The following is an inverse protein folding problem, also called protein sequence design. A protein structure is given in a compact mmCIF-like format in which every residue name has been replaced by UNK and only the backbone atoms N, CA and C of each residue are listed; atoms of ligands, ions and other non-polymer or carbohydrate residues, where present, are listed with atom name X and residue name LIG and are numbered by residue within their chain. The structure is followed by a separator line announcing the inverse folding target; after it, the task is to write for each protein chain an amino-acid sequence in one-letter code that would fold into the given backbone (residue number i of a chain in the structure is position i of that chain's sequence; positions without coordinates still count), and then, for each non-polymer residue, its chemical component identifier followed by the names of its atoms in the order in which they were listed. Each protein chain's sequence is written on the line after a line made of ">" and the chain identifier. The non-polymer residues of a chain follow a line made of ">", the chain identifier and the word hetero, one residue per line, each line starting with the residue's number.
data_IF_435574941809
#
_entry.id   IF_435574941809
#
_cell.length_a   1.000
_cell.length_b   1.000
_cell.length_c   1.000
_cell.angle_alpha   90.00
_cell.angle_beta   90.00
_cell.angle_gamma   90.00
#
_symmetry.space_group_name_H-M   'P 1'
#
loop_
_entity.id
_entity.type
_entity.pdbx_description
1 polymer ?
#
# COMPACT_ATOMS: atom_id res chain seq x y z
N UNK A 1 -23.28 23.14 0.15
CA UNK A 1 -23.80 22.56 0.98
C UNK A 1 -23.77 20.78 1.60
N UNK A 2 -23.66 20.98 2.98
CA UNK A 2 -22.87 19.88 3.29
C UNK A 2 -24.18 18.67 3.29
N UNK A 3 -23.97 17.36 2.77
CA UNK A 3 -24.56 16.23 3.10
C UNK A 3 -25.05 16.51 4.72
N UNK A 4 -26.54 16.06 4.96
CA UNK A 4 -27.14 16.20 5.79
C UNK A 4 -27.06 14.66 6.81
N UNK A 5 -26.56 14.73 7.95
CA UNK A 5 -26.73 13.29 8.56
C UNK A 5 -27.58 12.43 8.58
N UNK A 6 -28.49 13.02 9.09
CA UNK A 6 -30.23 12.35 9.11
C UNK A 6 -30.59 11.56 7.47
N UNK A 7 -30.27 12.36 6.66
CA UNK A 7 -30.54 11.72 5.17
C UNK A 7 -29.68 10.18 4.69
N UNK A 8 -28.41 9.98 5.33
CA UNK A 8 -27.46 9.12 5.49
C UNK A 8 -27.64 7.63 5.43
N UNK A 9 -27.75 6.94 4.34
CA UNK A 9 -28.15 5.26 5.32
C UNK A 9 -26.57 4.43 4.86
N UNK A 10 -25.92 4.78 4.06
CA UNK A 10 -24.33 4.58 4.42
C UNK A 10 -23.39 5.40 3.46
N UNK A 11 -22.04 5.04 3.38
CA UNK A 11 -21.03 5.83 3.03
C UNK A 11 -19.76 4.83 2.21
N UNK A 12 -19.79 4.86 1.16
CA UNK A 12 -18.81 3.81 0.65
C UNK A 12 -17.24 5.14 0.30
N UNK A 13 -16.07 4.12 0.00
CA UNK A 13 -14.81 5.16 -0.26
C UNK A 13 -14.51 4.95 -1.97
N UNK A 14 -14.35 6.02 -2.84
CA UNK A 14 -14.19 5.71 -4.04
C UNK A 14 -12.72 6.41 -4.91
N UNK A 15 -12.01 5.74 -5.13
CA UNK A 15 -12.19 4.30 -6.20
C UNK A 15 -12.36 3.37 -4.87
N UNK A 16 -12.79 2.03 -5.05
CA UNK A 16 -12.80 1.41 -4.09
C UNK A 16 -10.85 0.65 -4.01
N UNK A 17 -10.64 0.74 -5.61
CA UNK A 17 -9.49 -0.04 -5.37
C UNK A 17 -8.60 1.50 -6.40
N UNK A 18 -7.47 1.76 -5.93
CA UNK A 18 -6.48 2.88 -6.59
C UNK A 18 -5.41 2.29 -6.97
N UNK A 19 -4.23 2.57 -7.76
CA UNK A 19 -2.89 2.53 -7.54
C UNK A 19 -2.25 4.35 -7.45
N UNK A 20 -1.42 3.85 -6.29
CA UNK A 20 -0.36 4.65 -6.38
C UNK A 20 1.10 3.87 -7.20
N UNK A 21 1.76 5.30 -7.71
CA UNK A 21 2.92 4.92 -8.65
C UNK A 21 4.44 5.15 -7.92
N UNK A 22 5.18 4.18 -7.47
CA UNK A 22 6.47 4.59 -7.28
C UNK A 22 7.40 6.16 -7.97
N UNK A 23 7.94 6.98 -7.59
CA UNK A 23 8.93 7.67 -7.59
C UNK A 23 9.89 8.67 -6.80
N UNK A 24 11.46 8.90 -7.55
CA UNK A 24 12.31 9.38 -6.61
C UNK A 24 12.04 11.04 -6.78
N UNK A 25 11.17 11.17 -7.04
CA UNK A 25 11.31 12.59 -6.24
C UNK A 25 10.21 12.58 -5.29
N UNK A 26 10.79 14.31 -4.48
CA UNK A 26 10.25 14.64 -3.40
C UNK A 26 8.13 15.02 -4.02
N UNK A 27 8.36 15.43 -5.35
CA UNK A 27 7.33 15.96 -6.08
C UNK A 27 5.98 14.47 -6.11
N UNK A 28 4.89 14.84 -6.18
CA UNK A 28 4.34 13.92 -6.35
C UNK A 28 2.75 14.23 -6.84
N UNK A 29 1.94 14.12 -8.02
CA UNK A 29 0.62 14.49 -8.69
C UNK A 29 -0.55 12.91 -8.21
N UNK A 30 -1.76 13.91 -8.09
CA UNK A 30 -2.79 12.96 -8.51
C UNK A 30 -3.12 12.02 -9.19
N UNK A 31 -3.20 10.56 -9.14
CA UNK A 31 -3.71 9.67 -10.54
C UNK A 31 -5.28 9.87 -10.45
N UNK A 32 -5.34 9.59 -12.35
CA UNK A 32 -6.96 9.73 -12.70
C UNK A 32 -7.12 9.18 -11.51
N UNK A 33 -9.17 9.79 -11.28
CA UNK A 33 -9.76 9.03 -10.39
C UNK A 33 -10.96 8.62 -11.49
N UNK A 34 -10.64 8.73 -13.22
CA UNK A 34 -11.66 8.82 -13.91
C UNK A 34 -10.59 7.40 -15.05
N UNK A 35 -11.58 6.49 -14.80
CA UNK A 35 -10.36 5.16 -16.41
C UNK A 35 -11.18 5.95 -17.74
N UNK A 36 -10.01 5.74 -18.44
CA UNK A 36 -9.01 6.26 -19.69
C UNK A 36 -8.60 7.57 -19.75
N UNK A 37 -8.78 8.40 -18.36
CA UNK A 37 -8.79 9.62 -18.23
C UNK A 37 -7.06 9.77 -17.91
N UNK A 38 -6.04 10.08 -18.67
CA UNK A 38 -4.40 10.41 -18.31
C UNK A 38 -4.48 12.14 -17.34
N UNK A 39 -3.66 11.80 -16.25
CA UNK A 39 -3.25 12.96 -15.73
C UNK A 39 -2.16 13.89 -16.55
N UNK A 40 -1.91 14.83 -16.06
CA UNK A 40 -1.41 16.18 -17.00
C UNK A 40 -0.87 16.85 -15.93
N UNK A 41 0.20 16.48 -15.30
CA UNK A 41 0.62 16.76 -14.48
C UNK A 41 1.55 18.35 -14.32
N UNK A 42 1.29 19.16 -13.76
CA UNK A 42 2.09 20.49 -13.76
C UNK A 42 3.81 20.17 -14.01
N UNK A 43 4.40 21.26 -15.10
CA UNK A 43 6.04 20.47 -15.39
C UNK A 43 5.90 18.78 -15.42
N UNK A 44 4.80 18.43 -16.28
CA UNK A 44 5.34 16.63 -16.56
C UNK A 44 5.61 16.05 -15.37
N UNK A 45 6.04 14.54 -15.75
CA UNK A 45 5.81 13.64 -14.78
C UNK A 45 7.14 13.39 -14.35
N UNK A 46 8.27 14.75 -14.52
CA UNK A 46 9.39 14.44 -13.61
C UNK A 46 9.57 15.97 -12.86
N UNK A 47 10.61 15.71 -11.78
CA UNK A 47 10.70 17.43 -11.29
C UNK A 47 12.38 18.25 -12.51
N UNK A 48 12.50 19.13 -11.89
CA UNK A 48 13.65 20.11 -12.45
C UNK A 48 15.04 18.99 -12.41
N UNK A 49 15.38 18.08 -11.51
CA UNK A 49 15.99 17.72 -11.54
C UNK A 49 16.11 15.94 -12.25
N UNK A 50 15.25 15.91 -12.72
CA UNK A 50 14.58 14.87 -13.78
C UNK A 50 14.54 13.42 -12.97
N UNK A 51 13.41 13.81 -11.80
CA UNK A 51 13.99 12.56 -10.73
C UNK A 51 11.88 12.53 -10.81
N UNK A 52 11.49 10.99 -11.24
CA UNK A 52 10.65 11.33 -11.44
C UNK A 52 8.97 11.07 -10.08
N UNK A 53 8.44 12.11 -10.33
CA UNK A 53 6.98 12.22 -9.70
C UNK A 53 6.38 11.09 -8.89
N UNK A 54 5.91 10.99 -7.81
CA UNK A 54 4.91 10.00 -7.78
C UNK A 54 3.42 10.11 -8.39
N UNK A 55 2.93 9.13 -8.09
CA UNK A 55 1.55 9.17 -8.69
C UNK A 55 0.83 9.10 -7.05
N UNK A 56 0.30 10.03 -6.45
CA UNK A 56 -0.65 9.46 -5.32
C UNK A 56 -2.25 9.30 -5.67
N UNK A 57 -2.97 8.06 -4.93
CA UNK A 57 -3.85 7.56 -4.77
C UNK A 57 -4.71 8.43 -4.21
N UNK A 58 -5.60 9.28 -4.36
CA UNK A 58 -6.76 9.85 -3.76
C UNK A 58 -7.44 8.81 -3.49
N UNK A 59 -8.38 8.74 -2.00
CA UNK A 59 -9.18 8.46 -1.82
C UNK A 59 -10.42 9.04 -1.21
N UNK A 60 -11.82 9.26 -1.58
CA UNK A 60 -12.90 9.75 -1.21
C UNK A 60 -13.84 8.89 -0.61
N UNK A 61 -14.99 9.87 0.13
CA UNK A 61 -15.57 9.35 0.68
C UNK A 61 -17.40 9.64 0.11
N UNK A 62 -18.37 9.21 -0.03
CA UNK A 62 -19.60 9.70 -0.98
C UNK A 62 -20.89 8.80 0.28
N UNK A 63 -21.77 9.36 0.55
CA UNK A 63 -22.65 9.31 1.13
C UNK A 63 -23.76 8.55 0.30
N UNK A 64 -25.15 8.12 0.40
CA UNK A 64 -25.93 7.31 0.19
C UNK A 64 -27.30 7.66 0.63
N UNK A 65 -28.17 8.00 0.19
CA UNK A 65 -29.64 7.30 0.80
C UNK A 65 -30.27 6.04 0.80
N UNK A 66 -31.46 5.52 2.01
CA UNK A 66 -31.73 4.36 1.91
C UNK A 66 -31.87 3.64 0.27
N UNK A 67 -32.31 4.27 -0.97
CA UNK A 67 -32.54 4.24 -2.12
C UNK A 67 -31.00 4.05 -2.76
N UNK A 68 -29.91 3.91 -2.37
CA UNK A 68 -28.77 4.18 -2.84
C UNK A 68 -28.33 5.14 -3.87
N UNK A 69 -29.09 6.44 -3.94
CA UNK A 69 -28.92 7.40 -4.47
C UNK A 69 -27.45 8.29 -3.93
N UNK A 70 -26.69 8.92 -4.63
CA UNK A 70 -25.78 9.19 -4.60
C UNK A 70 -26.07 10.92 -3.45
N UNK A 71 -25.91 11.01 -2.02
CA UNK A 71 -25.99 12.60 -1.79
C UNK A 71 -24.92 13.07 -1.78
N UNK A 72 -23.71 12.70 -1.84
CA UNK A 72 -22.37 13.44 -2.35
C UNK A 72 -21.34 13.18 -1.56
N UNK A 73 -20.59 13.95 -1.86
CA UNK A 73 -18.60 13.99 -1.15
C UNK A 73 -19.07 14.35 0.38
N UNK A 74 -18.39 13.57 1.27
CA UNK A 74 -18.37 13.63 2.54
C UNK A 74 -16.91 14.36 2.75
N UNK A 75 -16.51 15.28 3.29
CA UNK A 75 -15.73 15.85 3.23
C UNK A 75 -15.11 16.53 5.06
N UNK A 76 -14.32 16.91 5.26
CA UNK A 76 -13.78 17.51 6.81
C UNK A 76 -14.92 19.15 6.84
N UNK A 77 -15.76 19.04 6.19
CA UNK A 77 -16.88 20.31 6.22
C UNK A 77 -18.39 19.28 6.34
N UNK A 78 -18.49 19.88 8.06
CA UNK A 78 -19.44 19.09 8.48
C UNK A 78 -18.92 17.74 8.87
N UNK A 79 -18.07 17.10 8.59
CA UNK A 79 -17.97 15.74 9.43
C UNK A 79 -16.38 15.73 9.61
N UNK A 80 -15.81 14.53 10.22
CA UNK A 80 -14.83 14.01 10.91
C UNK A 80 -14.38 12.92 9.77
N UNK A 81 -13.74 12.43 9.59
CA UNK A 81 -12.72 11.76 8.90
C UNK A 81 -11.36 10.90 8.91
N UNK A 82 -11.60 9.81 9.87
CA UNK A 82 -10.37 9.10 10.34
C UNK A 82 -10.24 7.74 9.30
N UNK A 83 -9.21 7.76 8.52
CA UNK A 83 -8.52 6.77 7.65
C UNK A 83 -8.08 5.98 8.10
N UNK A 84 -7.59 4.55 8.05
CA UNK A 84 -7.08 3.27 8.92
C UNK A 84 -6.73 2.58 7.23
N UNK A 85 -5.17 2.58 7.05
CA UNK A 85 -4.51 2.14 6.49
C UNK A 85 -3.62 1.23 6.85
N UNK A 86 -3.82 0.06 5.80
CA UNK A 86 -2.32 -1.30 6.72
C UNK A 86 -2.31 -1.62 5.15
N UNK A 87 -0.91 -1.68 4.82
CA UNK A 87 -0.20 -1.82 3.27
C UNK A 87 0.84 -3.11 3.65
N UNK A 88 1.49 -3.91 3.07
CA UNK A 88 2.12 -4.84 3.36
C UNK A 88 2.95 -5.13 1.97
N UNK A 89 4.28 -5.79 2.51
CA UNK A 89 4.91 -6.38 1.33
C UNK A 89 5.42 -8.42 1.50
N UNK A 90 5.14 -9.02 0.75
CA UNK A 90 5.19 -10.02 0.87
C UNK A 90 5.72 -11.13 -0.12
N UNK A 91 6.16 -10.26 -1.12
CA UNK A 91 7.19 -11.19 -2.02
C UNK A 91 8.11 -11.69 -1.71
N UNK A 92 9.07 -11.11 -0.47
CA UNK A 92 10.06 -12.33 -0.57
C UNK A 92 9.52 -13.75 0.66
N UNK A 93 8.43 -13.32 1.16
CA UNK A 93 7.67 -15.03 1.97
C UNK A 93 6.79 -15.64 0.93
N UNK A 94 6.79 -15.25 -0.18
CA UNK A 94 5.63 -16.34 -1.03
C UNK A 94 6.38 -16.84 -1.82
N UNK A 95 5.87 -17.76 -2.70
CA UNK A 95 6.18 -18.59 -3.63
C UNK A 95 6.99 -18.23 -5.00
N UNK A 96 7.68 -18.99 -5.74
CA UNK A 96 8.46 -18.20 -7.07
C UNK A 96 7.73 -18.39 -7.81
N UNK A 97 7.73 -17.68 -9.27
CA UNK A 97 6.71 -17.39 -9.96
C UNK A 97 6.35 -18.85 -10.87
N UNK A 98 5.30 -18.77 -11.23
CA UNK A 98 4.75 -20.03 -11.39
C UNK A 98 3.88 -20.12 -13.22
N UNK A 99 3.94 -18.54 -13.44
CA UNK A 99 2.79 -17.97 -14.25
C UNK A 99 1.52 -18.32 -13.94
N UNK A 100 0.63 -18.00 -14.78
CA UNK A 100 -0.76 -17.70 -14.68
C UNK A 100 -1.96 -18.85 -14.56
N UNK A 101 -1.30 -19.98 -14.74
CA UNK A 101 -2.24 -21.29 -14.62
C UNK A 101 -1.72 -22.34 -13.44
N UNK A 102 -0.82 -22.09 -12.65
CA UNK A 102 -0.06 -23.10 -11.50
C UNK A 102 -0.54 -22.41 -10.71
N UNK A 103 -1.85 -22.60 -9.80
CA UNK A 103 -2.32 -22.97 -8.66
C UNK A 103 -1.86 -23.90 -7.78
N UNK A 104 -1.13 -23.48 -6.59
CA UNK A 104 -0.56 -25.14 -5.72
C UNK A 104 -1.31 -24.43 -4.53
N UNK A 105 -2.18 -25.46 -4.40
CA UNK A 105 -2.92 -25.42 -2.65
C UNK A 105 -2.12 -26.13 -1.91
N UNK A 106 -1.03 -26.66 -1.90
CA UNK A 106 0.69 -27.05 -0.80
C UNK A 106 1.96 -26.59 -1.52
N UNK A 107 2.71 -26.13 -0.41
CA UNK A 107 4.01 -25.76 -0.83
C UNK A 107 4.85 -26.45 -0.04
N UNK A 108 5.85 -27.09 -0.74
CA UNK A 108 7.08 -27.73 -0.48
C UNK A 108 8.48 -26.46 -0.46
N UNK A 109 9.40 -26.95 0.35
CA UNK A 109 10.71 -26.47 0.34
C UNK A 109 11.21 -25.49 -0.98
N UNK A 110 11.35 -26.16 -2.09
CA UNK A 110 11.61 -25.58 -3.25
C UNK A 110 10.60 -24.46 -3.97
N UNK A 111 9.34 -24.28 -3.52
CA UNK A 111 8.32 -23.86 -4.15
C UNK A 111 8.34 -22.27 -3.14
N UNK A 112 9.07 -22.17 -2.06
CA UNK A 112 9.41 -21.25 -1.47
C UNK A 112 10.56 -19.81 -2.23
N UNK A 113 10.56 -18.73 -2.09
CA UNK A 113 11.24 -17.80 -1.93
C UNK A 113 12.07 -17.65 -1.06
N UNK A 114 13.50 -17.56 -1.09
CA UNK A 114 14.13 -17.68 0.23
C UNK A 114 14.04 -18.96 1.34
N UNK A 115 14.12 -20.22 0.64
CA UNK A 115 13.77 -21.40 1.33
C UNK A 115 14.22 -21.51 2.38
N UNK A 116 15.86 -20.92 2.81
CA UNK A 116 16.54 -21.07 3.91
C UNK A 116 16.21 -20.28 5.22
N UNK A 117 15.11 -19.17 4.88
CA UNK A 117 14.65 -18.12 5.65
C UNK A 117 13.19 -18.72 6.16
N UNK A 118 12.83 -19.38 7.37
CA UNK A 118 11.35 -19.47 7.66
C UNK A 118 11.29 -20.39 6.72
N UNK A 119 11.64 -21.31 6.14
CA UNK A 119 11.56 -22.58 5.46
C UNK A 119 11.00 -23.74 5.41
N UNK A 120 10.89 -24.54 4.78
CA UNK A 120 10.09 -26.21 5.41
C UNK A 120 11.47 -27.28 5.13
N UNK A 121 11.10 -28.09 5.95
CA UNK A 121 12.10 -29.07 5.98
C UNK A 121 12.06 -29.77 4.31
N UNK A 122 12.87 -30.56 3.95
CA UNK A 122 12.78 -31.41 2.74
C UNK A 122 11.77 -32.51 2.89
N UNK A 123 10.81 -32.27 1.70
CA UNK A 123 9.90 -33.48 1.50
C UNK A 123 8.29 -32.85 2.33
N UNK A 124 8.50 -31.90 3.16
CA UNK A 124 7.44 -31.91 3.88
C UNK A 124 6.82 -30.33 2.78
N UNK A 125 5.36 -30.65 3.17
CA UNK A 125 4.38 -29.51 2.76
C UNK A 125 3.42 -28.95 3.49
N UNK A 126 2.93 -27.65 3.12
CA UNK A 126 2.10 -27.30 3.72
C UNK A 126 1.20 -26.43 2.86
N UNK A 127 -0.30 -26.13 3.25
CA UNK A 127 -1.16 -25.08 3.03
C UNK A 127 -0.23 -23.81 2.14
N UNK A 128 -0.53 -23.11 1.08
CA UNK A 128 0.39 -21.62 0.47
C UNK A 128 -0.02 -20.82 1.70
N UNK A 129 -1.21 -20.85 2.74
CA UNK A 129 -0.80 -19.77 3.60
C UNK A 129 -0.16 -19.96 4.51
N UNK A 130 1.00 -21.24 4.92
CA UNK A 130 2.31 -21.15 5.46
C UNK A 130 2.91 -19.67 5.42
N UNK A 131 2.96 -19.52 3.66
CA UNK A 131 3.78 -18.06 3.25
C UNK A 131 3.62 -17.15 4.35
N UNK A 132 2.09 -16.98 4.72
CA UNK A 132 1.95 -15.60 5.80
C UNK A 132 2.60 -15.89 7.08
N UNK A 133 3.35 -16.80 7.71
CA UNK A 133 3.69 -16.80 8.56
C UNK A 133 5.53 -17.03 8.89
N UNK A 134 5.89 -16.63 7.43
CA UNK A 134 7.17 -16.19 7.30
C UNK A 134 7.61 -14.75 7.71
N UNK A 135 7.20 -14.33 8.58
CA UNK A 135 7.31 -12.74 9.13
C UNK A 135 8.38 -12.10 8.79
N UNK A 136 9.62 -12.26 9.21
CA UNK A 136 10.86 -12.04 8.72
C UNK A 136 10.90 -11.89 7.55
N UNK A 137 10.55 -11.88 6.29
CA UNK A 137 10.40 -12.18 4.99
C UNK A 137 9.30 -10.92 4.69
N UNK A 138 8.32 -10.91 5.54
CA UNK A 138 7.12 -9.62 5.27
C UNK A 138 7.53 -8.25 5.13
N UNK A 139 7.72 -7.31 4.67
CA UNK A 139 7.18 -6.11 5.34
C UNK A 139 5.99 -5.26 5.85
N UNK A 140 6.06 -5.33 6.84
CA UNK A 140 4.59 -5.00 7.69
C UNK A 140 4.96 -3.65 8.12
N UNK A 141 4.25 -2.16 7.83
CA UNK A 141 4.31 -1.48 8.89
C UNK A 141 3.44 -1.05 9.66
N UNK A 142 2.31 -2.59 10.29
CA UNK A 142 0.91 -2.43 10.96
C UNK A 142 -0.16 -1.19 10.03
N UNK A 143 -1.17 -1.35 10.65
CA UNK A 143 -2.15 -0.26 10.24
C UNK A 143 -1.82 0.90 11.00
N UNK A 144 -1.78 1.98 9.91
CA UNK A 144 -2.01 3.69 10.20
C UNK A 144 -2.95 4.25 10.36
N UNK A 145 -3.02 4.99 11.30
CA UNK A 145 -4.53 5.99 11.36
C UNK A 145 -3.57 7.41 10.91
N UNK A 146 -4.99 8.32 9.93
CA UNK A 146 -4.44 9.39 9.32
C UNK A 146 -6.02 10.38 9.68
N UNK A 147 -6.04 11.24 10.10
CA UNK A 147 -7.49 12.34 10.32
C UNK A 147 -7.35 13.67 10.58
N UNK A 148 -7.90 14.50 9.91
CA UNK A 148 -7.91 15.96 9.70
C UNK A 148 -7.81 16.37 8.23
N UNK A 149 -7.69 17.97 7.99
CA UNK A 149 -6.99 18.02 6.80
C UNK A 149 -5.71 18.81 6.39
N UNK A 150 -5.15 18.92 5.63
CA UNK A 150 -3.68 18.77 5.05
C UNK A 150 -2.55 18.05 6.53
N UNK A 151 -3.05 16.80 6.77
CA UNK A 151 -1.95 16.51 7.68
C UNK A 151 -0.81 15.82 6.70
N UNK A 152 0.14 15.67 6.99
CA UNK A 152 1.22 15.15 6.04
C UNK A 152 2.42 14.01 7.07
N UNK A 153 3.61 13.42 6.42
CA UNK A 153 4.36 12.53 7.41
C UNK A 153 3.88 11.44 7.86
N UNK A 154 2.80 10.88 7.28
CA UNK A 154 2.43 9.57 8.09
C UNK A 154 3.33 8.31 7.47
N UNK A 155 4.28 7.97 7.70
CA UNK A 155 5.19 6.97 7.21
C UNK A 155 4.77 5.44 7.72
N UNK A 156 4.58 4.92 6.39
CA UNK A 156 4.50 3.39 6.68
C UNK A 156 5.89 2.88 5.99
N UNK A 157 6.31 2.91 7.50
CA UNK A 157 7.81 2.20 7.60
C UNK A 157 8.03 0.92 8.29
N UNK A 158 8.40 -0.35 7.74
CA UNK A 158 8.33 -1.57 8.70
C UNK A 158 9.61 -2.51 8.76
N UNK A 159 10.27 -3.33 8.98
CA UNK A 159 11.01 -3.80 9.01
C UNK A 159 10.94 -5.45 8.06
N UNK A 160 12.89 -5.83 7.83
CA UNK A 160 12.86 -6.75 7.08
C UNK A 160 13.94 -7.54 7.36
N UNK A 161 14.40 -8.86 7.65
CA UNK A 161 15.53 -9.41 8.08
C UNK A 161 15.42 -10.06 9.69
N UNK A 162 16.24 -10.17 10.34
CA UNK A 162 16.38 -10.79 12.06
C UNK A 162 17.60 -11.03 12.41
N UNK A 163 18.48 -10.49 11.98
CA UNK A 163 19.84 -10.75 12.48
C UNK A 163 20.55 -11.71 12.52
N UNK A 164 19.71 -13.10 12.08
CA UNK A 164 20.54 -14.40 12.21
C UNK A 164 20.41 -15.13 10.40
N UNK A 165 19.66 -15.40 9.84
CA UNK A 165 19.85 -15.58 8.67
C UNK A 165 19.97 -14.18 7.40
N UNK A 166 18.82 -13.15 7.67
CA UNK A 166 19.41 -12.18 7.34
C UNK A 166 19.68 -10.92 8.03
N UNK A 167 20.42 -9.63 7.60
CA UNK A 167 20.48 -8.89 7.97
C UNK A 167 19.33 -7.76 8.36
N UNK A 168 18.80 -7.51 9.75
CA UNK A 168 17.71 -6.85 9.76
C UNK A 168 17.48 -5.18 9.48
N UNK A 169 16.99 -4.41 8.32
CA UNK A 169 16.41 -3.35 8.22
C UNK A 169 15.05 -2.71 8.37
N UNK A 170 15.60 -1.89 9.50
CA UNK A 170 14.50 -1.49 10.46
C UNK A 170 13.60 -0.08 9.77
N UNK A 171 14.07 0.24 8.91
CA UNK A 171 13.22 1.12 8.54
C UNK A 171 12.97 1.67 6.92
N UNK A 172 12.37 0.25 6.69
CA UNK A 172 12.15 0.06 5.10
C UNK A 172 10.22 0.44 4.81
N UNK A 173 10.66 1.76 4.44
CA UNK A 173 9.58 2.57 3.87
C UNK A 173 8.43 2.24 2.66
N UNK A 174 7.50 1.84 2.59
CA UNK A 174 6.59 1.10 2.16
C UNK A 174 5.90 2.74 1.23
N UNK A 175 5.52 3.60 1.87
CA UNK A 175 4.75 4.82 1.66
C UNK A 175 4.39 6.52 2.48
N UNK A 176 3.62 6.37 2.34
CA UNK A 176 3.27 7.96 2.97
C UNK A 176 1.86 8.19 2.86
N UNK A 177 1.30 8.31 3.80
CA UNK A 177 -0.19 8.64 4.36
C UNK A 177 -0.11 10.47 4.12
N UNK A 178 -0.87 10.99 3.47
CA UNK A 178 -1.45 12.43 3.90
C UNK A 178 -3.09 13.04 3.81
N UNK A 179 -3.73 13.52 4.14
CA UNK A 179 -4.60 14.06 3.22
C UNK A 179 -4.93 15.35 2.91
N UNK A 180 -5.82 15.88 1.97
CA UNK A 180 -6.08 17.14 1.60
C UNK A 180 -6.82 17.96 1.89
N UNK A 181 -7.11 19.28 1.68
CA UNK A 181 -7.57 20.11 2.48
C UNK A 181 -9.15 19.97 2.57
N UNK A 182 -9.53 18.99 2.41
CA UNK A 182 -11.11 18.42 2.43
C UNK A 182 -11.06 16.96 3.22
N UNK A 183 -9.93 16.39 3.94
CA UNK A 183 -9.32 15.64 4.53
C UNK A 183 -10.02 13.97 3.46
N UNK A 184 -9.10 14.31 2.55
CA UNK A 184 -9.61 13.08 1.53
C UNK A 184 -8.19 12.31 1.79
N UNK A 185 -7.69 11.02 2.06
CA UNK A 185 -6.28 10.29 1.52
C UNK A 185 -6.12 10.95 0.42
N UNK A 186 -4.50 10.76 1.10
CA UNK A 186 -3.73 10.82 -0.18
C UNK A 186 -2.46 9.45 -0.25
N UNK A 187 -2.63 8.23 -1.26
CA UNK A 187 -1.36 7.35 -0.49
C UNK A 187 -0.03 7.42 -1.21
N UNK A 188 0.86 7.79 -1.12
CA UNK A 188 1.94 7.89 -1.85
C UNK A 188 2.98 6.78 -1.25
N UNK A 189 2.95 6.11 -2.63
CA UNK A 189 3.80 5.28 -2.69
C UNK A 189 5.87 5.76 -2.17
N UNK A 190 6.63 4.26 -2.25
CA UNK A 190 7.48 4.65 -1.95
C UNK A 190 8.76 5.25 -2.97
N UNK A 191 9.84 5.22 -2.93
CA UNK A 191 10.96 6.20 -3.80
C UNK A 191 11.41 5.52 -4.46
N UNK A 192 10.57 3.51 -4.85
CA UNK A 192 10.70 2.55 -5.67
C UNK A 192 12.25 1.92 -5.71
N UNK A 193 13.04 2.08 -4.53
CA UNK A 193 14.61 1.77 -4.54
C UNK A 193 13.96 0.09 -4.33
N UNK A 194 14.94 -0.62 -4.89
CA UNK A 194 15.11 -2.32 -4.67
C UNK A 194 16.25 -2.61 -4.05
N UNK A 195 16.61 -3.24 -3.13
CA UNK A 195 17.93 -3.43 -2.85
C UNK A 195 18.20 -5.26 -2.32
N UNK A 196 19.81 -5.88 -2.69
CA UNK A 196 19.62 -7.18 -1.92
C UNK A 196 19.65 -6.93 -0.24
N UNK A 197 19.00 -7.63 0.45
CA UNK A 197 18.96 -7.84 1.79
C UNK A 197 20.21 -8.36 2.53
N UNK A 198 20.86 -8.73 1.85
CA UNK A 198 22.44 -9.24 1.85
C UNK A 198 23.63 -7.53 2.41
N UNK A 199 23.03 -6.75 1.75
CA UNK A 199 23.97 -5.29 2.09
C UNK A 199 24.99 -5.53 0.94
N UNK A 200 25.13 -6.91 0.44
CA UNK A 200 26.29 -6.55 -0.68
C UNK A 200 25.75 -5.55 -2.21
N UNK A 201 25.97 -4.60 -2.70
CA UNK A 201 25.90 -4.37 -3.83
C UNK A 201 26.10 -5.14 -5.12
N UNK A 202 27.16 -5.82 -5.03
CA UNK A 202 27.12 -6.70 -5.91
C UNK A 202 26.77 -8.24 -6.13
N UNK A 203 25.68 -8.72 -4.93
CA UNK A 203 24.73 -9.52 -5.27
C UNK A 203 24.04 -9.35 -6.95
N UNK A 204 24.05 -10.33 -7.40
CA UNK A 204 23.27 -10.21 -9.03
C UNK A 204 22.00 -10.80 -8.99
N UNK A 205 21.02 -10.09 -9.88
CA UNK A 205 19.71 -10.48 -10.07
C UNK A 205 19.60 -12.32 -10.73
N UNK A 206 19.55 -13.06 -10.50
CA UNK A 206 18.82 -14.13 -10.82
C UNK A 206 18.18 -14.57 -11.90
N UNK A 207 17.48 -13.92 -12.20
CA UNK A 207 16.04 -13.99 -13.38
C UNK A 207 14.71 -12.74 -13.33
N UNK A 208 14.44 -12.52 -14.04
CA UNK A 208 13.11 -11.48 -14.23
C UNK A 208 12.57 -11.74 -13.15
N UNK A 209 12.07 -12.52 -12.06
CA UNK A 209 10.59 -12.62 -11.33
C UNK A 209 11.30 -12.90 -10.02
N UNK A 210 12.26 -14.01 -9.87
CA UNK A 210 12.67 -15.03 -8.34
C UNK A 210 14.01 -13.96 -8.10
N UNK A 211 14.40 -13.28 -7.48
CA UNK A 211 15.99 -12.98 -6.53
C UNK A 211 15.70 -13.26 -5.48
N UNK A 212 15.83 -14.60 -4.83
CA UNK A 212 16.35 -14.84 -3.31
C UNK A 212 17.47 -13.78 -2.75
N UNK A 213 16.93 -13.38 -1.74
CA UNK A 213 18.11 -12.31 -0.72
C UNK A 213 17.58 -10.34 -1.70
N UNK A 214 16.45 -10.41 -2.35
CA UNK A 214 16.25 -9.20 -2.95
C UNK A 214 14.58 -8.92 -2.34
N UNK A 215 14.96 -7.61 -2.06
CA UNK A 215 13.63 -6.64 -1.52
C UNK A 215 13.41 -5.65 -2.49
N UNK A 216 12.02 -5.31 -2.97
CA UNK A 216 11.28 -4.04 -2.84
C UNK A 216 10.66 -3.58 -2.28
N UNK A 217 10.11 -1.70 -2.53
CA UNK A 217 9.29 -1.31 -1.42
C UNK A 217 8.18 -1.07 -2.10
N UNK A 218 7.40 -2.40 -2.70
CA UNK A 218 6.07 -1.86 -3.21
C UNK A 218 5.05 -2.75 -2.38
N UNK A 219 3.98 -2.36 -2.09
CA UNK A 219 2.99 -2.58 -1.45
C UNK A 219 1.59 -3.05 -1.53
N UNK A 220 0.57 -3.99 -1.06
CA UNK A 220 -0.53 -3.51 -1.12
C UNK A 220 -1.22 -3.61 -0.42
N UNK A 221 -2.79 -3.19 0.13
CA UNK A 221 -3.33 -3.54 1.19
C UNK A 221 -5.17 -2.87 1.08
N UNK A 222 -5.50 -2.91 2.64
CA UNK A 222 -6.82 -2.12 2.96
C UNK A 222 -6.69 -0.97 3.22
N UNK A 223 -7.71 -0.13 2.56
CA UNK A 223 -8.07 1.47 3.17
C UNK A 223 -9.73 1.02 3.37
N UNK A 224 -9.78 1.99 5.35
CA UNK A 224 -10.81 1.79 5.78
C UNK A 224 -11.24 3.23 6.22
N UNK A 225 -12.06 3.70 6.58
CA UNK A 225 -12.81 5.29 6.89
C UNK A 225 -13.78 5.02 7.72
N UNK A 226 -13.60 5.83 9.21
CA UNK A 226 -14.49 6.28 9.83
C UNK A 226 -15.24 7.69 10.05
N UNK A 227 -16.16 8.03 9.51
CA UNK A 227 -16.58 9.33 9.66
C UNK A 227 -17.84 9.51 10.25
N UNK A 228 -17.74 10.35 11.40
CA UNK A 228 -18.53 10.85 12.33
C UNK A 228 -18.75 12.99 12.01
N UNK A 229 -20.46 12.63 12.04
CA UNK A 229 -20.89 13.93 12.15
C UNK A 229 -20.15 15.16 13.22
N UNK A 230 -20.10 16.46 12.81
CA UNK A 230 -19.80 17.11 13.64
C UNK A 230 -20.79 17.55 14.73
N UNK A 231 -22.04 17.97 13.70
CA UNK A 231 -23.26 18.48 14.44
C UNK A 231 -24.21 17.39 15.61
N UNK A 232 -24.05 15.32 14.77
CA UNK A 232 -23.87 14.59 15.46
C UNK A 232 -23.09 13.50 15.88
N UNK A 233 -21.82 13.89 16.81
CA UNK A 233 -20.90 13.20 17.15
C UNK A 233 -21.23 11.91 17.83
N UNK A 234 -22.11 11.15 18.45
CA UNK A 234 -22.59 10.12 18.67
C UNK A 234 -23.01 8.98 17.86
#
# INVERSE_FOLDING_TARGET
>A
MSVKPEDIACVDIYPPINVARVGDSSEHFIGSEVPGVEPTPDGGFKDKDHKIKKQAARFRVYAFDKDSKPLGEITNDGYSLSWKVHVANKKAAWITHRSRFKFVKEVGRDDLRNPDVQGLPEGQKKPYEYTNTRTELIIDPGEKVVEGANVKDVFLDGQFGNDKEIPLHKDVRLGELRTDEKGRLLVLASDGKSFPASGNPDEMLQNGFDNAGWVDKVCDGTVRVTVKSKSQPE
#
